data_IF_081400445978
#
_entry.id   IF_081400445978
#
_cell.length_a   1.000
_cell.length_b   1.000
_cell.length_c   1.000
_cell.angle_alpha   90.00
_cell.angle_beta   90.00
_cell.angle_gamma   90.00
#
_symmetry.space_group_name_H-M   'P 1'
#
loop_
_entity.id
_entity.type
_entity.pdbx_description
1 polymer ?
#
# COMPACT_ATOMS: atom_id res chain seq x y z
N UNK A 1 -18.07 -8.17 6.74
CA UNK A 1 -17.28 -8.23 5.99
C UNK A 1 -16.57 -9.51 6.93
N UNK A 2 -16.74 -10.68 5.77
CA UNK A 2 -15.76 -12.12 6.61
C UNK A 2 -14.54 -11.92 6.35
N UNK A 3 -13.66 -12.97 7.24
CA UNK A 3 -12.42 -13.05 7.13
C UNK A 3 -11.87 -13.02 5.89
N UNK A 4 -12.85 -14.15 4.93
CA UNK A 4 -12.72 -14.30 3.47
C UNK A 4 -12.86 -13.01 2.64
N UNK A 5 -14.15 -12.56 2.74
CA UNK A 5 -14.01 -11.61 2.49
C UNK A 5 -13.10 -10.58 2.10
N UNK A 6 -12.31 -10.27 3.77
CA UNK A 6 -11.11 -8.86 4.05
C UNK A 6 -10.34 -9.36 3.02
N UNK A 7 -9.63 -10.86 3.01
CA UNK A 7 -8.88 -11.15 2.40
C UNK A 7 -8.44 -11.09 0.83
N UNK A 8 -9.80 -11.74 0.36
CA UNK A 8 -10.01 -11.62 -0.92
C UNK A 8 -9.59 -9.68 -1.64
N UNK A 9 -10.43 -8.91 -0.98
CA UNK A 9 -10.21 -7.37 -0.92
C UNK A 9 -8.81 -7.00 -0.92
N UNK A 10 -8.40 -7.23 0.59
CA UNK A 10 -6.97 -6.58 0.65
C UNK A 10 -5.51 -7.27 -0.19
N UNK A 11 -6.29 -8.81 -0.64
CA UNK A 11 -5.02 -9.73 -1.46
C UNK A 11 -4.98 -8.43 -3.04
N UNK A 12 -5.74 -8.22 -3.43
CA UNK A 12 -6.26 -7.23 -4.73
C UNK A 12 -5.68 -5.99 -4.18
N UNK A 13 -5.62 -5.71 -3.59
CA UNK A 13 -4.87 -4.12 -3.00
C UNK A 13 -3.38 -4.51 -3.69
N UNK A 14 -2.94 -5.77 -2.92
CA UNK A 14 -1.22 -5.85 -2.59
C UNK A 14 -1.22 -5.89 -4.43
N UNK A 15 -2.13 -6.83 -5.07
CA UNK A 15 -1.51 -7.21 -6.37
C UNK A 15 -1.84 -5.88 -7.34
N UNK A 16 -2.72 -4.69 -6.67
CA UNK A 16 -3.04 -3.54 -7.75
C UNK A 16 -1.84 -2.91 -7.63
N UNK A 17 -1.29 -2.30 -6.29
CA UNK A 17 0.02 -1.91 -6.31
C UNK A 17 1.35 -2.52 -7.02
N UNK A 18 1.37 -3.57 -6.81
CA UNK A 18 2.68 -4.34 -7.76
C UNK A 18 2.25 -4.19 -9.33
N UNK A 19 1.15 -4.15 -9.40
CA UNK A 19 1.35 -4.21 -11.50
C UNK A 19 1.08 -2.75 -11.62
N UNK A 20 0.94 -1.37 -10.57
CA UNK A 20 0.87 -0.22 -10.93
C UNK A 20 2.43 -0.15 -11.15
N UNK A 21 3.38 -0.51 -10.08
CA UNK A 21 4.73 -0.41 -10.07
C UNK A 21 5.88 -0.87 -10.35
N UNK A 22 5.16 -2.08 -11.51
CA UNK A 22 5.79 -2.98 -12.17
C UNK A 22 5.76 -1.81 -13.49
N UNK A 23 4.17 -1.29 -14.04
CA UNK A 23 3.47 -0.57 -15.06
C UNK A 23 4.48 0.71 -14.87
N UNK A 24 5.40 1.39 -13.74
CA UNK A 24 6.17 2.38 -13.66
C UNK A 24 7.53 2.77 -14.16
N UNK A 25 7.67 3.73 -14.73
CA UNK A 25 9.28 3.93 -15.30
C UNK A 25 10.09 4.34 -14.01
N UNK A 26 9.84 4.12 -13.02
CA UNK A 26 10.44 4.71 -11.61
C UNK A 26 11.30 3.39 -11.05
N UNK A 27 12.28 3.49 -10.71
CA UNK A 27 13.55 2.05 -10.14
C UNK A 27 12.86 1.68 -8.81
N UNK A 28 12.04 1.47 -8.58
CA UNK A 28 11.21 0.43 -6.95
C UNK A 28 11.40 -0.88 -6.99
N UNK A 29 12.49 -2.03 -6.36
CA UNK A 29 12.30 -3.26 -6.06
C UNK A 29 11.28 -3.31 -5.75
N UNK A 30 9.95 -4.23 -5.99
CA UNK A 30 8.74 -4.54 -5.35
C UNK A 30 8.79 -6.76 -4.98
N UNK A 31 8.88 -6.95 -3.67
CA UNK A 31 9.06 -7.85 -3.41
C UNK A 31 7.38 -8.87 -2.71
N UNK A 32 7.11 -9.53 -2.85
CA UNK A 32 6.08 -9.92 -1.81
C UNK A 32 6.11 -11.40 -1.84
N UNK A 33 6.20 -11.24 -0.21
CA UNK A 33 5.96 -12.74 1.12
C UNK A 33 4.59 -12.69 1.37
N UNK A 34 4.02 -13.65 1.17
CA UNK A 34 2.69 -14.07 1.36
C UNK A 34 1.88 -12.50 1.68
N UNK A 35 1.36 -12.19 2.66
CA UNK A 35 0.87 -11.18 2.92
C UNK A 35 1.31 -9.79 2.95
N UNK A 36 2.96 -9.70 2.75
CA UNK A 36 3.54 -8.82 3.05
C UNK A 36 4.25 -8.39 1.23
N UNK A 37 4.19 -6.99 1.23
CA UNK A 37 4.52 -6.41 0.17
C UNK A 37 5.63 -5.09 0.49
N UNK A 38 6.48 -5.59 -0.07
CA UNK A 38 8.13 -4.71 0.04
C UNK A 38 8.32 -4.00 -0.96
N UNK A 39 8.21 -2.26 -1.21
CA UNK A 39 8.66 -2.00 -1.63
C UNK A 39 10.04 -0.97 -1.37
N UNK A 40 11.26 -1.18 -2.35
CA UNK A 40 12.37 -0.72 -1.93
C UNK A 40 12.99 0.06 -3.12
N UNK A 41 13.23 1.36 -2.69
CA UNK A 41 13.48 2.76 -3.60
C UNK A 41 15.39 2.47 -3.62
N UNK A 42 15.40 3.52 -4.66
CA UNK A 42 17.21 3.58 -5.00
C UNK A 42 18.11 3.85 -3.90
N UNK A 43 17.27 4.83 -2.88
CA UNK A 43 18.33 5.62 -1.26
C UNK A 43 17.94 3.97 -0.62
N UNK A 44 17.61 2.92 -0.21
CA UNK A 44 17.45 2.48 0.34
C UNK A 44 16.61 2.01 1.13
N UNK A 45 15.60 3.19 1.18
CA UNK A 45 14.26 3.40 1.91
C UNK A 45 13.21 2.24 1.44
N UNK A 46 11.69 2.04 2.95
CA UNK A 46 11.05 1.02 1.90
C UNK A 46 9.59 1.11 2.31
N UNK A 47 9.00 0.96 1.57
CA UNK A 47 7.63 1.40 2.13
C UNK A 47 7.30 -0.35 2.48
N UNK A 48 6.40 -0.87 3.55
CA UNK A 48 5.63 -1.76 3.80
C UNK A 48 4.06 -2.13 3.59
N UNK A 49 3.80 -2.66 2.91
CA UNK A 49 2.29 -3.02 3.27
C UNK A 49 1.92 -4.33 3.36
N UNK A 50 1.19 -4.60 4.72
CA UNK A 50 1.13 -5.42 5.19
C UNK A 50 -0.49 -5.80 5.68
N UNK A 51 -0.88 -6.82 5.36
CA UNK A 51 -2.21 -7.24 5.46
C UNK A 51 -2.70 -7.71 6.92
N UNK A 52 -3.31 -7.54 7.81
CA UNK A 52 -3.44 -7.80 9.77
C UNK A 52 -5.20 -7.88 9.47
N UNK A 53 -5.21 -9.09 9.12
CA UNK A 53 -6.49 -10.29 9.29
C UNK A 53 -7.09 -10.29 10.72
N UNK A 54 -6.29 -9.97 11.48
CA UNK A 54 -7.36 -9.92 12.81
C UNK A 54 -7.72 -8.76 13.62
N UNK A 55 -7.19 -7.39 12.47
CA UNK A 55 -7.96 -6.44 12.38
C UNK A 55 -8.72 -6.09 11.51
N UNK A 56 -9.13 -7.20 10.07
CA UNK A 56 -9.27 -6.22 8.56
C UNK A 56 -8.97 -5.11 8.54
N UNK A 57 -7.47 -4.78 8.45
CA UNK A 57 -6.82 -3.33 8.25
C UNK A 57 -5.75 -3.74 7.27
N UNK A 58 -5.48 -3.10 6.65
CA UNK A 58 -4.32 -2.66 6.18
C UNK A 58 -3.23 -1.58 6.51
N UNK A 59 -1.56 -2.38 7.27
CA UNK A 59 -0.85 -1.60 7.63
C UNK A 59 0.14 -1.18 6.46
N UNK A 60 0.48 0.16 6.23
CA UNK A 60 1.79 0.95 5.87
C UNK A 60 2.56 1.18 6.54
N UNK A 61 3.86 0.45 6.32
CA UNK A 61 5.01 1.50 7.17
C UNK A 61 6.00 2.67 6.16
N UNK A 62 6.13 3.45 6.29
CA UNK A 62 6.88 4.56 5.46
C UNK A 62 8.01 5.20 6.05
N UNK A 63 8.52 6.10 5.55
CA UNK A 63 9.85 6.97 5.42
C UNK A 63 9.08 7.83 7.25
N UNK A 64 7.74 8.31 6.66
CA UNK A 64 7.25 9.32 7.45
C UNK A 64 6.66 8.76 8.56
N UNK A 65 6.41 7.51 8.78
CA UNK A 65 5.73 6.74 9.74
C UNK A 65 4.67 5.40 9.63
N UNK A 66 4.15 5.26 10.69
CA UNK A 66 3.14 3.78 10.63
C UNK A 66 1.57 4.51 10.40
N UNK A 67 0.86 3.50 9.24
CA UNK A 67 -0.42 4.30 9.10
C UNK A 67 -1.51 2.24 8.92
N UNK A 68 -2.37 2.86 9.14
CA UNK A 68 -3.39 1.89 9.15
C UNK A 68 -4.79 2.43 8.65
N UNK A 69 -5.30 1.54 7.70
CA UNK A 69 -6.55 1.67 6.81
C UNK A 69 -7.25 0.67 7.19
N UNK A 70 -8.73 0.68 7.34
CA UNK A 70 -9.67 0.03 7.29
C UNK A 70 -10.92 0.27 5.91
N UNK A 71 -11.76 -0.81 5.59
CA UNK A 71 -12.80 -0.59 4.49
C UNK A 71 -13.40 0.65 4.83
N UNK A 72 -14.14 1.69 4.06
CA UNK A 72 -15.14 2.13 4.36
C UNK A 72 -16.20 2.87 3.23
N UNK A 73 -16.91 1.95 2.64
CA UNK A 73 -18.00 1.80 2.01
C UNK A 73 -17.20 1.16 0.93
N UNK A 74 -16.44 1.80 -0.18
CA UNK A 74 -15.38 1.01 -1.19
C UNK A 74 -14.01 1.52 -0.90
N UNK A 75 -13.49 2.81 -0.39
CA UNK A 75 -12.35 2.87 -0.07
C UNK A 75 -11.92 2.21 1.14
N UNK A 76 -10.36 2.33 0.83
CA UNK A 76 -9.33 1.92 2.00
C UNK A 76 -9.06 3.55 2.78
N UNK A 77 -9.39 3.62 4.15
CA UNK A 77 -9.42 5.18 4.67
C UNK A 77 -8.57 4.89 5.79
N UNK A 78 -7.66 6.03 5.94
CA UNK A 78 -6.52 5.92 7.17
C UNK A 78 -7.54 6.18 8.30
N UNK A 79 -6.91 5.30 9.38
CA UNK A 79 -7.67 5.02 10.59
C UNK A 79 -7.81 6.08 11.69
N UNK A 80 -6.85 7.06 11.72
CA UNK A 80 -6.47 8.35 11.91
C UNK A 80 -7.11 10.12 11.06
N UNK A 81 -6.63 9.86 10.00
CA UNK A 81 -7.27 10.77 9.47
C UNK A 81 -8.05 10.88 8.43
N UNK A 82 -8.42 9.59 7.61
CA UNK A 82 -8.77 9.13 6.60
C UNK A 82 -8.78 9.49 5.57
N UNK A 83 -7.69 9.92 4.96
CA UNK A 83 -6.79 9.98 3.83
C UNK A 83 -6.93 8.76 3.01
N UNK A 84 -7.33 8.70 1.22
CA UNK A 84 -7.43 6.90 0.94
C UNK A 84 -5.91 6.46 0.76
N UNK A 85 -5.69 5.13 0.77
CA UNK A 85 -4.86 4.37 0.52
C UNK A 85 -4.05 4.82 0.03
N UNK A 86 -4.39 4.67 -1.61
CA UNK A 86 -3.66 4.78 -2.91
C UNK A 86 -2.83 6.19 -2.69
N UNK A 87 -4.07 7.52 -2.90
CA UNK A 87 -3.23 8.91 -2.66
C UNK A 87 -2.52 8.74 -1.41
N UNK A 88 -2.51 8.41 -0.31
CA UNK A 88 -1.50 7.86 0.94
C UNK A 88 0.00 7.31 0.09
N UNK A 89 -0.11 5.99 -0.31
CA UNK A 89 0.92 5.63 -1.35
C UNK A 89 1.55 6.29 -2.30
N UNK A 90 0.47 7.00 -3.39
CA UNK A 90 1.55 8.18 -4.62
C UNK A 90 2.24 8.97 -3.92
N UNK A 91 1.74 9.30 -2.53
CA UNK A 91 2.28 10.52 -1.79
C UNK A 91 3.69 10.13 -1.21
N UNK A 92 3.73 8.66 -0.72
CA UNK A 92 5.28 8.29 0.28
C UNK A 92 5.85 7.55 -0.83
N UNK A 93 5.57 6.57 -1.72
CA UNK A 93 6.24 6.54 -2.82
C UNK A 93 6.74 7.71 -3.61
N UNK A 94 6.21 8.52 -4.06
CA UNK A 94 6.99 10.16 -4.31
C UNK A 94 8.24 10.99 -3.50
N UNK A 95 7.81 10.44 -2.36
CA UNK A 95 8.53 11.55 -1.61
C UNK A 95 9.76 10.50 -1.32
N UNK A 96 9.95 9.26 -1.42
CA UNK A 96 10.78 8.20 -0.91
C UNK A 96 11.52 8.03 -2.79
N UNK A 97 11.01 8.20 -3.74
CA UNK A 97 11.54 8.13 -4.97
C UNK A 97 12.46 9.36 -5.43
N UNK A 98 11.97 10.65 -4.82
CA UNK A 98 12.17 11.87 -5.62
C UNK A 98 11.98 12.48 -6.54
N UNK A 99 10.76 11.40 -7.46
CA UNK A 99 9.95 12.22 -8.55
C UNK A 99 8.78 11.44 -8.22
N UNK A 100 7.95 11.55 -8.96
CA UNK A 100 6.46 11.73 -9.14
C UNK A 100 5.95 9.93 -9.21
N UNK A 101 5.83 9.18 -8.16
CA UNK A 101 5.00 7.91 -8.50
C UNK A 101 3.55 8.21 -8.50
N UNK A 102 2.85 7.62 -9.13
CA UNK A 102 1.24 7.77 -9.23
C UNK A 102 1.20 6.30 -8.69
N UNK A 103 0.12 5.96 -7.35
CA UNK A 103 -0.59 4.69 -7.72
C UNK A 103 -2.02 4.65 -7.36
N UNK A 104 -2.96 4.22 -8.04
CA UNK A 104 -4.29 4.02 -8.87
C UNK A 104 -5.02 2.53 -7.85
N UNK A 105 -6.11 3.23 -7.51
CA UNK A 105 -6.94 1.85 -7.54
C UNK A 105 -7.54 2.05 -8.83
N UNK A 106 -8.17 0.15 -9.48
CA UNK A 106 -8.48 0.17 -10.52
C UNK A 106 -9.93 0.90 -10.38
#
# INVERSE_FOLDING_TARGET
MTESEFLALAEAVLAQVEATVEDSDVDIDCERTGNVLTLEFEDGSKIIVNLQTPMSEIWVAARSGGYHYRLKGDEWRDTRDGTELFEALSRFASQQAGETVTLQAD
#
